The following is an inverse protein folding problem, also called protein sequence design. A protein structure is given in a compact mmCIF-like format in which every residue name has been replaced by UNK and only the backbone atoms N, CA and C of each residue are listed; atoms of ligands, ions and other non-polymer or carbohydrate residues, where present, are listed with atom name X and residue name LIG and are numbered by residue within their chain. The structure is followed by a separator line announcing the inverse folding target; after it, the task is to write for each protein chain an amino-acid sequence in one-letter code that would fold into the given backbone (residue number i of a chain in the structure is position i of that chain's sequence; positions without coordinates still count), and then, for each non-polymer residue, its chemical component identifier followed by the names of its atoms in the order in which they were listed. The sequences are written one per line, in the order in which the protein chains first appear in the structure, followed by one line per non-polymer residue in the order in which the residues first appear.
data_IF_153035864260
#
_entry.id   IF_153035864260
#
_cell.length_a   1.000
_cell.length_b   1.000
_cell.length_c   1.000
_cell.angle_alpha   90.00
_cell.angle_beta   90.00
_cell.angle_gamma   90.00
#
_symmetry.space_group_name_H-M   'P 1'
#
loop_
_entity.id
_entity.type
_entity.pdbx_description
1 polymer ?
#
# COMPACT_ATOMS: atom_id res chain seq x y z
N UNK A 1 12.42 -9.43 1.34
CA UNK A 1 11.97 -9.91 -0.45
C UNK A 1 12.59 -8.16 -1.20
N UNK A 2 11.77 -7.12 -0.44
CA UNK A 2 12.33 -5.85 -1.45
C UNK A 2 13.77 -5.57 -2.18
N UNK A 3 14.36 -5.40 -0.78
CA UNK A 3 15.61 -5.43 -0.75
C UNK A 3 16.54 -6.31 -2.19
N UNK A 4 16.60 -7.86 -1.88
CA UNK A 4 16.76 -8.52 -3.32
C UNK A 4 15.89 -8.24 -4.17
N UNK A 5 14.95 -7.27 -4.45
CA UNK A 5 14.57 -7.30 -5.88
C UNK A 5 15.57 -6.23 -6.58
N UNK A 6 15.62 -5.12 -5.19
CA UNK A 6 16.53 -4.02 -5.51
C UNK A 6 17.96 -3.95 -5.91
N UNK A 7 18.55 -5.13 -5.33
CA UNK A 7 19.84 -5.68 -5.74
C UNK A 7 19.86 -6.34 -7.13
N UNK A 8 18.90 -7.48 -7.61
CA UNK A 8 19.01 -7.95 -8.94
C UNK A 8 18.66 -6.80 -9.93
N UNK A 9 17.57 -6.46 -9.32
CA UNK A 9 17.06 -5.68 -10.99
C UNK A 9 17.83 -3.83 -10.75
N UNK A 10 18.75 -3.59 -9.84
CA UNK A 10 18.66 -2.05 -10.10
C UNK A 10 20.30 -1.91 -9.92
N UNK A 11 21.18 -2.62 -8.62
CA UNK A 11 22.08 -2.51 -8.60
C UNK A 11 22.97 -2.86 -9.87
N UNK A 12 22.70 -3.86 -10.49
CA UNK A 12 23.59 -3.34 -11.82
C UNK A 12 23.83 -2.44 -12.54
N UNK A 13 22.64 -1.56 -12.89
CA UNK A 13 22.47 -0.35 -13.93
C UNK A 13 23.55 0.71 -12.99
N UNK A 14 23.88 0.55 -11.86
CA UNK A 14 24.10 1.84 -11.16
C UNK A 14 25.18 2.06 -10.85
N UNK A 15 25.97 3.34 -11.71
CA UNK A 15 27.29 3.19 -12.51
C UNK A 15 28.27 3.47 -11.39
N UNK A 16 27.84 4.36 -9.86
CA UNK A 16 28.48 4.94 -8.98
C UNK A 16 28.04 4.78 -8.05
N UNK A 17 28.90 4.42 -6.68
CA UNK A 17 28.43 4.16 -5.56
C UNK A 17 27.09 5.43 -5.09
N UNK A 18 27.10 6.32 -5.30
CA UNK A 18 26.84 8.00 -5.05
C UNK A 18 25.34 8.04 -5.65
N UNK A 19 25.30 6.98 -6.64
CA UNK A 19 23.44 6.93 -7.15
C UNK A 19 22.74 5.73 -6.23
N UNK A 20 22.91 5.08 -5.86
CA UNK A 20 22.30 3.80 -5.01
C UNK A 20 21.24 3.93 -4.28
N UNK A 21 21.60 5.26 -3.31
CA UNK A 21 20.80 5.96 -2.66
C UNK A 21 19.49 6.82 -3.41
N UNK A 22 19.89 7.01 -4.15
CA UNK A 22 18.64 8.03 -5.31
C UNK A 22 18.52 6.37 -6.17
N UNK A 23 18.67 5.70 -6.85
CA UNK A 23 18.40 4.68 -7.29
C UNK A 23 17.30 3.73 -6.18
N UNK A 24 17.73 3.66 -4.99
CA UNK A 24 16.99 2.73 -4.58
C UNK A 24 15.69 3.85 -3.50
N UNK A 25 15.49 5.40 -3.52
CA UNK A 25 14.85 5.97 -2.91
C UNK A 25 13.62 5.70 -4.15
N UNK A 26 13.69 5.87 -5.55
CA UNK A 26 13.28 5.89 -6.97
C UNK A 26 12.83 4.42 -7.01
N UNK A 27 13.08 3.42 -6.53
CA UNK A 27 13.07 1.96 -6.48
C UNK A 27 11.61 1.74 -5.52
N UNK A 28 12.08 2.23 -4.60
CA UNK A 28 10.94 2.06 -3.39
C UNK A 28 9.66 3.04 -3.34
N UNK A 29 9.85 4.38 -3.98
CA UNK A 29 8.68 4.97 -4.41
C UNK A 29 7.48 4.03 -5.54
N UNK A 30 8.41 3.63 -5.98
CA UNK A 30 8.22 3.16 -7.24
C UNK A 30 7.08 1.24 -6.62
N UNK A 31 7.65 1.09 -6.19
CA UNK A 31 7.40 -0.49 -5.35
C UNK A 31 5.93 -0.22 -4.36
N UNK A 32 6.40 0.83 -3.61
CA UNK A 32 5.18 1.47 -2.74
C UNK A 32 3.60 1.62 -3.45
N UNK A 33 4.08 2.56 -4.64
CA UNK A 33 2.57 2.92 -5.43
C UNK A 33 2.14 1.80 -6.07
N UNK A 34 3.38 0.90 -6.51
CA UNK A 34 2.66 -0.55 -7.59
C UNK A 34 1.90 -0.96 -6.70
N UNK A 35 2.40 -1.45 -5.23
CA UNK A 35 1.38 -2.17 -4.56
C UNK A 35 0.37 -1.69 -3.47
N UNK A 36 0.38 -0.36 -3.60
CA UNK A 36 -1.11 0.74 -2.90
C UNK A 36 -2.07 0.22 -4.15
N UNK A 37 -1.59 0.30 -5.80
CA UNK A 37 -2.67 0.59 -6.59
C UNK A 37 -3.02 -1.05 -6.65
N UNK A 38 -2.23 -2.35 -6.43
CA UNK A 38 -2.72 -3.80 -6.55
C UNK A 38 -3.95 -4.36 -5.62
N UNK A 39 -3.15 -3.74 -3.96
CA UNK A 39 -4.25 -4.21 -3.06
C UNK A 39 -5.70 -3.01 -4.04
N UNK A 40 -5.41 -2.06 -3.97
CA UNK A 40 -6.72 -1.36 -4.14
C UNK A 40 -7.48 -1.74 -5.33
N UNK A 41 -6.78 -2.75 -6.53
CA UNK A 41 -7.57 -3.42 -7.52
C UNK A 41 -8.09 -4.62 -6.65
N UNK A 42 -7.58 -5.21 -6.25
CA UNK A 42 -8.00 -6.15 -5.36
C UNK A 42 -9.15 -6.47 -4.63
N UNK A 43 -9.03 -5.34 -3.91
CA UNK A 43 -10.50 -5.00 -2.95
C UNK A 43 -11.29 -4.31 -3.80
N UNK A 44 -11.21 -3.84 -4.42
CA UNK A 44 -12.17 -2.85 -5.54
C UNK A 44 -12.43 -1.38 -4.77
N UNK A 45 -11.30 -1.08 -4.61
CA UNK A 45 -11.39 0.40 -3.72
C UNK A 45 -10.42 1.32 -4.62
N UNK A 46 -10.90 2.70 -5.01
CA UNK A 46 -10.43 3.65 -5.93
C UNK A 46 -9.11 4.16 -5.23
N UNK A 47 -8.23 4.17 -5.68
CA UNK A 47 -6.59 4.06 -5.49
C UNK A 47 -6.46 5.36 -4.01
N UNK A 48 -6.94 6.37 -4.71
CA UNK A 48 -6.56 8.15 -4.06
C UNK A 48 -7.83 7.67 -2.54
N UNK A 49 -8.89 6.62 -2.50
CA UNK A 49 -9.76 6.37 -1.11
C UNK A 49 -8.79 5.43 -0.28
N UNK A 50 -8.02 4.86 -0.90
CA UNK A 50 -7.38 3.87 0.03
C UNK A 50 -5.84 4.72 0.37
N UNK A 51 -5.75 5.61 -0.21
CA UNK A 51 -4.75 6.48 -0.08
C UNK A 51 -5.08 7.17 1.00
N UNK A 52 -6.37 8.07 0.98
CA UNK A 52 -6.84 8.39 2.16
C UNK A 52 -7.13 7.64 3.83
N UNK A 53 -7.47 6.47 3.10
CA UNK A 53 -7.57 5.91 4.31
C UNK A 53 -6.12 5.47 5.12
N UNK A 54 -5.34 5.66 4.33
CA UNK A 54 -3.45 5.56 5.23
C UNK A 54 -3.38 6.68 5.82
N UNK A 55 -3.58 7.78 4.89
CA UNK A 55 -3.28 9.19 5.17
C UNK A 55 -3.89 9.16 7.07
N UNK A 56 -5.26 8.94 6.76
CA UNK A 56 -6.47 8.96 8.12
C UNK A 56 -5.48 7.94 9.27
N UNK A 57 -4.97 6.94 9.13
CA UNK A 57 -4.50 5.33 9.94
C UNK A 57 -3.11 6.46 10.53
N UNK A 58 -2.18 7.02 9.58
CA UNK A 58 -0.98 7.49 9.80
C UNK A 58 -1.38 8.60 10.88
N UNK A 59 -2.36 9.37 10.34
CA UNK A 59 -2.49 10.57 11.23
C UNK A 59 -3.35 10.23 12.81
N UNK A 60 -4.12 9.69 12.67
CA UNK A 60 -4.79 9.32 13.77
C UNK A 60 -4.17 7.87 14.68
N UNK A 61 -3.65 7.06 14.34
CA UNK A 61 -2.90 6.02 14.69
C UNK A 61 -4.18 4.77 14.90
N UNK A 62 -5.04 5.07 14.41
CA UNK A 62 -6.50 4.14 14.59
C UNK A 62 -6.95 3.63 13.54
N UNK A 63 -7.30 2.30 12.98
CA UNK A 63 -7.98 1.81 12.13
C UNK A 63 -9.12 2.52 11.53
N UNK A 64 -9.27 2.78 9.93
CA UNK A 64 -10.56 2.90 10.02
C UNK A 64 -11.97 2.31 10.19
N UNK A 65 -13.00 3.07 10.24
CA UNK A 65 -14.14 2.45 11.16
C UNK A 65 -14.76 1.59 9.88
N UNK A 66 -15.60 0.45 9.86
CA UNK A 66 -16.42 -0.56 8.90
C UNK A 66 -16.88 0.11 8.44
N UNK A 67 -17.79 0.93 8.46
CA UNK A 67 -18.59 2.01 7.54
C UNK A 67 -18.09 2.31 6.57
N UNK A 68 -16.58 3.43 7.53
CA UNK A 68 -16.18 4.28 6.44
C UNK A 68 -15.12 3.47 5.24
N UNK A 69 -14.66 2.21 5.34
CA UNK A 69 -14.15 1.43 4.42
C UNK A 69 -14.89 0.69 3.64
N UNK A 70 -16.46 0.83 3.97
CA UNK A 70 -17.50 0.25 2.95
C UNK A 70 -17.74 1.29 2.01
N UNK A 71 -17.94 2.80 2.74
CA UNK A 71 -18.13 3.67 1.45
C UNK A 71 -17.14 4.15 0.71
N UNK A 72 -15.70 3.59 1.18
CA UNK A 72 -15.06 3.64 0.37
C UNK A 72 -14.42 2.94 -0.96
N UNK A 73 -15.19 1.39 -1.18
CA UNK A 73 -15.33 0.75 -2.05
C UNK A 73 -16.09 1.13 -3.42
N UNK A 74 -15.69 0.49 -4.30
CA UNK A 74 -16.43 1.61 -5.36
C UNK A 74 -17.51 0.64 -5.85
N UNK A 75 -17.99 -0.82 -4.81
CA UNK A 75 -19.25 -1.13 -4.67
C UNK A 75 -19.58 -1.78 -3.86
N UNK A 76 -20.74 -1.47 -3.28
CA UNK A 76 -21.46 -2.10 -1.77
C UNK A 76 -21.17 -3.52 -1.72
N UNK A 77 -20.23 -4.18 -1.09
CA UNK A 77 -20.12 -5.61 -1.00
C UNK A 77 -21.49 -6.38 -0.22
N UNK A 78 -21.91 -7.33 -0.80
CA UNK A 78 -22.66 -8.36 -0.28
C UNK A 78 -22.25 -8.86 1.44
N UNK A 79 -23.86 -8.66 2.08
CA UNK A 79 -23.78 -8.98 3.43
C UNK A 79 -22.43 -10.20 4.01
N UNK A 80 -22.45 -11.39 3.18
CA UNK A 80 -21.61 -12.19 3.55
C UNK A 80 -20.16 -12.12 3.51
N UNK A 81 -19.77 -11.21 2.37
CA UNK A 81 -18.48 -10.72 2.31
C UNK A 81 -17.83 -9.47 2.61
N UNK A 82 -18.82 -8.77 3.26
CA UNK A 82 -18.80 -7.56 4.29
C UNK A 82 -17.34 -8.03 5.13
N UNK A 83 -17.38 -8.13 5.98
CA UNK A 83 -16.52 -8.40 7.43
C UNK A 83 -15.42 -9.02 6.68
N UNK A 84 -15.11 -10.20 5.52
CA UNK A 84 -14.12 -10.40 4.93
C UNK A 84 -13.69 -9.21 4.87
N UNK A 85 -14.12 -8.12 3.77
CA UNK A 85 -13.37 -7.27 3.20
C UNK A 85 -13.17 -6.17 4.37
N UNK A 86 -13.76 -5.86 5.13
CA UNK A 86 -13.15 -5.06 5.93
C UNK A 86 -11.67 -5.27 6.59
N UNK A 87 -11.74 -6.43 7.09
CA UNK A 87 -10.82 -7.08 7.47
C UNK A 87 -9.22 -7.48 6.94
N UNK A 88 -9.65 -7.61 5.69
CA UNK A 88 -8.60 -7.45 4.33
C UNK A 88 -7.70 -6.27 4.41
N UNK A 89 -9.27 -5.32 4.28
CA UNK A 89 -8.65 -3.91 3.98
C UNK A 89 -7.65 -2.99 5.13
N UNK A 90 -8.33 -3.69 6.32
CA UNK A 90 -7.21 -3.36 7.77
C UNK A 90 -5.49 -3.90 7.88
N UNK A 91 -5.69 -4.87 7.87
CA UNK A 91 -4.97 -5.90 7.44
C UNK A 91 -3.83 -4.92 6.39
N UNK A 92 -4.65 -4.77 4.92
CA UNK A 92 -3.36 -4.32 4.11
C UNK A 92 -3.08 -2.61 4.39
N UNK A 93 -4.21 -1.96 4.83
CA UNK A 93 -3.26 -0.83 5.89
C UNK A 93 -1.82 -0.53 6.80
N UNK A 94 -2.37 -1.56 7.78
CA UNK A 94 -1.61 -1.95 8.42
C UNK A 94 0.15 -2.72 7.79
N UNK A 95 0.05 -3.72 7.13
CA UNK A 95 0.79 -4.07 6.15
C UNK A 95 1.52 -3.37 5.09
N UNK A 96 0.99 -2.01 4.63
CA UNK A 96 1.81 -1.35 3.97
C UNK A 96 2.50 -0.16 5.00
N UNK A 97 1.86 0.25 5.95
CA UNK A 97 2.75 0.86 7.06
C UNK A 97 3.77 0.44 7.47
N UNK A 98 3.86 -1.06 7.58
CA UNK A 98 4.24 -1.71 8.61
C UNK A 98 5.69 -1.94 7.24
N UNK A 99 5.75 -2.31 5.75
CA UNK A 99 6.55 -2.37 5.12
C UNK A 99 7.28 -1.32 4.53
N UNK A 100 6.50 -0.07 4.38
CA UNK A 100 7.05 0.94 3.51
C UNK A 100 7.53 2.68 4.42
N UNK A 101 7.53 2.23 6.01
CA UNK A 101 8.01 3.03 7.34
C UNK A 101 7.61 4.56 6.43
N UNK A 102 6.15 4.70 6.42
CA UNK A 102 5.69 6.00 5.48
C UNK A 102 6.19 7.51 6.29
#
# INVERSE_FOLDING_TARGET
ELIKKFIEENLPKIGKCDDVEKAFSEFWQSERSESLKNIAKVENIPVEKFENLIGEYLYSQKLPDPQEIVDSLSKAPNFRKRQGIIDRIKTAIQSIVDIFEW
#
